data_IF_223479458339
#
_entry.id   IF_223479458339
#
_cell.length_a   1.000
_cell.length_b   1.000
_cell.length_c   1.000
_cell.angle_alpha   90.00
_cell.angle_beta   90.00
_cell.angle_gamma   90.00
#
_symmetry.space_group_name_H-M   'P 1'
#
loop_
_entity.id
_entity.type
_entity.pdbx_description
1 polymer ?
#
# COMPACT_ATOMS: atom_id res chain seq x y z
N UNK A 1 6.59 15.85 -6.31
CA UNK A 1 5.08 14.76 -6.80
C UNK A 1 4.09 15.64 -8.04
N UNK A 2 3.96 14.68 -8.72
CA UNK A 2 2.73 14.89 -9.80
C UNK A 2 1.43 14.06 -9.35
N UNK A 3 0.82 14.74 -8.47
CA UNK A 3 -0.54 14.10 -8.17
C UNK A 3 -1.40 14.48 -9.13
N UNK A 4 -1.58 15.77 -9.86
CA UNK A 4 -2.41 16.33 -11.02
C UNK A 4 -2.65 15.13 -12.41
N UNK A 5 -1.32 14.18 -12.65
CA UNK A 5 -0.92 13.40 -13.72
C UNK A 5 -2.20 12.03 -14.20
N UNK A 6 -1.89 11.35 -12.88
CA UNK A 6 -2.79 10.58 -12.75
C UNK A 6 -4.01 10.81 -12.15
N UNK A 7 -5.47 10.16 -13.23
CA UNK A 7 -6.77 9.93 -12.79
C UNK A 7 -6.46 9.33 -11.62
N UNK A 8 -6.22 8.16 -10.50
CA UNK A 8 -6.62 7.28 -9.89
C UNK A 8 -5.03 6.95 -9.77
N UNK A 9 -4.78 6.49 -8.65
CA UNK A 9 -3.72 5.33 -8.44
C UNK A 9 -4.29 3.72 -7.70
N UNK A 10 -3.58 2.84 -7.54
CA UNK A 10 -3.28 1.49 -7.05
C UNK A 10 -2.21 1.37 -6.65
N UNK A 11 -2.07 1.14 -4.98
CA UNK A 11 -0.81 0.87 -4.05
C UNK A 11 -1.02 -0.77 -3.73
N UNK A 12 0.16 -1.62 -3.89
CA UNK A 12 -0.24 -2.56 -3.24
C UNK A 12 1.10 -3.07 -2.70
N UNK A 13 0.68 -3.05 -1.34
CA UNK A 13 2.15 -3.38 -0.36
C UNK A 13 3.23 -2.20 -0.49
N UNK A 14 2.59 -0.90 -0.34
CA UNK A 14 3.19 0.27 -0.41
C UNK A 14 3.94 1.19 0.75
N UNK A 15 5.28 1.12 0.93
CA UNK A 15 6.01 1.69 2.26
C UNK A 15 5.01 3.32 1.61
N UNK A 16 5.23 3.66 3.10
CA UNK A 16 4.15 5.04 3.71
C UNK A 16 5.62 5.67 4.34
N UNK A 17 6.06 5.03 5.01
CA UNK A 17 6.88 5.65 6.20
C UNK A 17 8.31 5.35 6.37
N UNK A 18 9.36 6.12 5.98
CA UNK A 18 10.78 5.36 5.73
C UNK A 18 10.87 4.76 6.87
N UNK A 19 11.06 5.71 7.89
CA UNK A 19 11.46 5.54 9.38
C UNK A 19 10.91 4.49 10.17
N UNK A 20 9.84 4.10 10.05
CA UNK A 20 8.87 3.14 10.39
C UNK A 20 9.44 2.08 9.85
N UNK A 21 9.65 1.49 8.32
CA UNK A 21 9.72 0.67 7.45
C UNK A 21 11.22 0.07 8.21
N UNK A 22 12.26 1.06 7.75
CA UNK A 22 13.66 0.52 8.45
C UNK A 22 13.80 -0.09 9.49
N UNK A 23 12.92 0.71 10.69
CA UNK A 23 12.87 0.25 12.06
C UNK A 23 12.19 -1.14 12.06
N UNK A 24 10.84 -1.40 11.25
CA UNK A 24 10.63 -2.46 11.03
C UNK A 24 10.75 -3.87 10.44
N UNK A 25 12.00 -3.38 9.55
CA UNK A 25 12.43 -4.46 8.70
C UNK A 25 13.02 -5.90 9.59
N UNK A 26 12.60 -7.42 9.37
CA UNK A 26 12.87 -8.40 10.02
C UNK A 26 13.80 -8.72 10.39
N UNK A 27 14.44 -9.28 11.53
CA UNK A 27 15.67 -9.32 12.54
C UNK A 27 16.46 -10.26 11.43
N UNK A 28 16.06 -11.11 10.78
CA UNK A 28 16.87 -12.07 9.78
C UNK A 28 17.61 -11.15 8.50
N UNK A 29 17.02 -9.88 8.37
CA UNK A 29 17.56 -9.08 7.09
C UNK A 29 18.86 -7.88 7.78
N UNK A 30 19.25 -8.54 9.26
CA UNK A 30 20.16 -7.75 9.87
C UNK A 30 21.33 -7.69 9.25
N UNK A 31 21.86 -8.44 8.47
CA UNK A 31 23.50 -8.62 7.31
C UNK A 31 23.33 -8.04 6.37
N UNK A 32 22.09 -7.64 5.54
CA UNK A 32 21.98 -6.70 4.59
C UNK A 32 20.87 -5.12 4.88
N UNK A 33 21.00 -4.38 6.28
CA UNK A 33 20.47 -3.48 6.38
C UNK A 33 21.71 -1.92 5.66
N UNK A 34 22.91 -2.37 5.79
CA UNK A 34 23.61 -1.59 5.85
C UNK A 34 23.91 -1.23 4.17
N UNK A 35 23.28 -1.94 2.99
CA UNK A 35 22.37 -1.73 1.88
C UNK A 35 21.34 -0.89 1.83
N UNK A 36 20.24 -1.24 2.77
CA UNK A 36 19.14 -0.68 2.83
C UNK A 36 19.52 0.76 3.50
N UNK A 37 20.65 1.05 4.01
CA UNK A 37 20.54 2.19 4.57
C UNK A 37 21.10 3.15 3.62
N UNK A 38 22.11 2.64 2.55
CA UNK A 38 22.70 3.12 1.57
C UNK A 38 21.68 4.07 0.55
N UNK A 39 20.40 3.35 0.76
CA UNK A 39 18.89 4.09 -0.49
C UNK A 39 18.21 4.79 0.59
N UNK A 40 17.91 4.16 1.79
CA UNK A 40 16.26 4.77 2.67
C UNK A 40 16.95 6.00 3.94
N UNK A 41 18.53 5.54 4.17
CA UNK A 41 18.88 6.07 5.25
C UNK A 41 18.92 5.13 6.47
N UNK A 42 19.22 5.72 7.52
CA UNK A 42 19.54 4.92 8.96
C UNK A 42 19.13 6.08 9.98
N UNK A 43 17.65 5.26 10.49
CA UNK A 43 16.63 6.02 11.64
C UNK A 43 17.49 6.12 12.26
N UNK A 44 18.78 5.40 12.73
CA UNK A 44 19.29 6.51 14.23
C UNK A 44 19.95 7.53 14.25
N UNK A 45 20.55 8.02 12.99
CA UNK A 45 21.14 9.10 12.62
C UNK A 45 20.45 10.31 11.98
N UNK A 46 20.80 11.57 12.52
CA UNK A 46 19.65 12.28 12.67
C UNK A 46 19.20 13.21 11.20
N UNK A 47 20.47 13.19 10.70
CA UNK A 47 20.42 13.85 9.08
C UNK A 47 19.51 12.45 8.17
N UNK A 48 19.85 11.46 8.30
CA UNK A 48 18.75 10.38 7.48
C UNK A 48 17.45 10.09 7.61
N UNK A 49 17.05 10.59 9.12
CA UNK A 49 16.22 10.96 9.30
C UNK A 49 15.31 11.98 8.51
N UNK A 50 16.03 12.96 8.69
CA UNK A 50 15.03 14.49 8.04
C UNK A 50 14.96 13.81 6.36
N UNK A 51 15.70 12.89 6.12
CA UNK A 51 15.99 12.91 4.34
C UNK A 51 14.32 12.21 4.28
N UNK A 52 14.79 10.85 4.96
CA UNK A 52 13.67 9.96 5.61
C UNK A 52 12.36 10.81 5.75
N UNK A 53 11.86 11.55 6.22
CA UNK A 53 10.84 12.51 6.51
C UNK A 53 10.28 13.09 5.50
N UNK A 54 11.55 14.14 4.54
CA UNK A 54 11.04 14.54 3.74
C UNK A 54 10.98 13.61 2.03
N UNK A 55 10.91 12.19 1.89
CA UNK A 55 10.94 11.66 1.34
C UNK A 55 9.42 10.71 1.55
N UNK A 56 8.78 10.61 2.69
CA UNK A 56 8.07 9.34 3.32
C UNK A 56 6.50 10.12 2.47
N UNK A 57 5.85 8.95 1.57
CA UNK A 57 4.90 9.47 1.25
C UNK A 57 3.89 9.91 2.19
N UNK A 58 3.76 9.03 3.25
CA UNK A 58 2.98 9.44 4.57
C UNK A 58 2.94 11.09 5.39
N UNK A 59 3.98 11.89 4.56
CA UNK A 59 3.77 13.12 4.74
C UNK A 59 3.18 14.21 4.12
N UNK A 60 3.15 13.54 2.79
CA UNK A 60 2.46 14.60 1.46
C UNK A 60 0.86 13.59 1.77
N UNK A 61 0.42 13.18 2.02
CA UNK A 61 -1.38 12.51 2.34
C UNK A 61 -2.26 13.85 1.85
N UNK A 62 -1.66 14.93 2.17
CA UNK A 62 -2.60 16.34 2.07
C UNK A 62 -2.76 17.02 0.40
N UNK A 63 -1.60 16.19 -0.33
CA UNK A 63 -1.37 16.51 -1.32
C UNK A 63 -1.85 15.37 -2.77
N UNK A 64 -2.92 14.70 -2.05
CA UNK A 64 -3.45 13.80 -2.70
C UNK A 64 -4.53 14.66 -3.67
N UNK A 65 -4.55 14.32 -5.00
CA UNK A 65 -5.75 15.30 -5.52
C UNK A 65 -7.20 13.63 -6.01
N UNK A 66 -6.23 12.84 -6.68
CA UNK A 66 -6.87 11.30 -7.50
C UNK A 66 -7.35 10.13 -6.45
N UNK A 67 -8.16 9.93 -6.59
CA UNK A 67 -8.42 8.33 -5.99
C UNK A 67 -7.40 7.47 -5.78
N UNK A 68 -7.11 7.09 -4.64
CA UNK A 68 -6.46 5.78 -4.24
C UNK A 68 -7.18 4.48 -3.57
N UNK A 69 -6.75 3.31 -4.28
CA UNK A 69 -6.91 2.55 -3.89
C UNK A 69 -5.56 1.58 -2.91
N UNK A 70 -5.97 1.47 -1.85
CA UNK A 70 -4.58 0.51 -1.21
C UNK A 70 -4.56 -0.70 -0.63
N UNK A 71 -3.60 -1.73 -1.29
CA UNK A 71 -4.13 -3.19 -1.10
C UNK A 71 -3.27 -3.71 -0.14
N UNK A 72 -3.12 -4.41 0.91
CA UNK A 72 -2.28 -5.02 1.86
C UNK A 72 -2.56 -6.33 2.11
N UNK A 73 -1.31 -7.13 2.33
CA UNK A 73 -1.58 -8.53 2.77
C UNK A 73 -1.10 -8.42 4.57
N UNK A 74 -2.47 -8.93 5.24
CA UNK A 74 -2.16 -8.53 6.81
C UNK A 74 -1.03 -9.32 7.30
N UNK A 75 -0.17 -10.42 6.65
CA UNK A 75 1.09 -11.05 7.32
C UNK A 75 2.27 -10.46 6.37
N UNK A 76 2.56 -9.81 5.90
CA UNK A 76 3.45 -9.04 5.34
C UNK A 76 4.53 -8.39 6.20
N UNK A 77 5.69 -9.66 6.11
CA UNK A 77 6.52 -9.31 7.29
C UNK A 77 7.62 -8.22 6.49
N UNK A 78 7.84 -7.58 5.33
CA UNK A 78 8.64 -6.78 4.79
C UNK A 78 7.97 -5.50 4.73
N UNK A 79 6.67 -5.17 4.09
CA UNK A 79 5.83 -4.14 4.28
C UNK A 79 5.22 -4.22 5.55
N UNK A 80 4.95 -4.66 6.60
CA UNK A 80 4.03 -4.51 7.39
C UNK A 80 2.66 -3.68 7.34
N UNK A 81 1.73 -4.37 7.90
CA UNK A 81 0.33 -3.48 7.70
C UNK A 81 0.33 -2.66 7.61
N UNK A 82 1.32 -1.79 9.07
CA UNK A 82 0.99 -0.47 9.58
C UNK A 82 1.70 0.72 8.81
N UNK A 83 1.92 0.33 7.64
CA UNK A 83 2.77 0.99 6.30
C UNK A 83 1.09 1.92 5.85
N UNK A 84 0.51 1.00 5.48
CA UNK A 84 -0.93 1.35 4.80
C UNK A 84 -1.49 1.63 6.13
N UNK A 85 -1.98 0.92 6.98
CA UNK A 85 -2.58 1.94 7.68
C UNK A 85 -2.56 3.05 8.63
N UNK A 86 -1.19 3.73 8.35
CA UNK A 86 -0.87 5.07 8.48
C UNK A 86 -1.43 6.22 7.54
N UNK A 87 -0.95 5.80 6.57
CA UNK A 87 -1.06 6.08 5.01
C UNK A 87 -2.73 6.26 4.85
N UNK A 88 -3.96 5.18 5.26
CA UNK A 88 -4.74 5.58 5.02
C UNK A 88 -5.32 6.04 6.25
N UNK A 89 -4.73 6.29 7.30
CA UNK A 89 -5.39 7.37 8.47
C UNK A 89 -5.21 8.72 8.66
N UNK A 90 -4.05 9.09 7.73
CA UNK A 90 -3.77 9.82 7.08
C UNK A 90 -4.29 10.79 5.78
N UNK A 91 -4.68 9.89 5.05
CA UNK A 91 -5.56 10.48 3.87
C UNK A 91 -6.90 10.61 4.21
N UNK A 92 -7.26 9.64 5.15
CA UNK A 92 -8.75 10.27 5.82
C UNK A 92 -9.13 11.54 6.75
N UNK A 93 -7.84 11.63 7.49
CA UNK A 93 -8.03 12.48 8.03
C UNK A 93 -7.82 14.07 7.33
N UNK A 94 -7.02 13.71 6.02
CA UNK A 94 -6.67 14.73 5.10
C UNK A 94 -8.26 14.85 4.15
N UNK A 95 -9.04 14.25 4.49
CA UNK A 95 -10.30 14.49 3.17
C UNK A 95 -10.19 13.72 2.44
N UNK A 96 -8.77 13.10 1.82
CA UNK A 96 -8.67 12.14 0.58
C UNK A 96 -9.36 11.05 0.58
N UNK A 97 -9.97 11.20 -1.15
CA UNK A 97 -10.55 9.79 -1.42
C UNK A 97 -9.73 8.58 -1.54
N UNK A 98 -10.07 7.76 -0.51
CA UNK A 98 -9.01 6.52 -0.09
C UNK A 98 -9.96 5.46 0.03
N UNK A 99 -9.82 4.15 -1.21
CA UNK A 99 -10.37 2.53 -0.83
C UNK A 99 -9.22 1.87 -0.01
N UNK A 100 -9.48 1.14 0.81
CA UNK A 100 -8.68 0.47 1.60
C UNK A 100 -8.96 -1.01 1.81
N UNK A 101 -7.75 -2.23 1.02
CA UNK A 101 -8.68 -3.86 1.00
C UNK A 101 -7.18 -4.27 1.70
N UNK A 102 -7.36 -4.90 3.06
CA UNK A 102 -6.88 -6.18 3.96
C UNK A 102 -6.88 -7.21 3.02
N UNK A 103 -6.46 -8.02 2.54
CA UNK A 103 -6.18 -9.36 2.29
C UNK A 103 -5.79 -10.30 3.57
N UNK A 104 -6.41 -10.92 4.12
CA UNK A 104 -6.52 -11.87 5.13
C UNK A 104 -5.45 -13.23 4.30
N UNK A 105 -4.76 -13.32 5.41
CA UNK A 105 -4.05 -14.93 5.73
C UNK A 105 -2.98 -14.69 4.05
N UNK A 106 -2.86 -13.41 3.48
CA UNK A 106 -1.60 -13.25 2.91
C UNK A 106 -0.74 -12.16 3.33
N UNK A 107 0.77 -12.02 2.82
CA UNK A 107 1.71 -11.57 3.29
C UNK A 107 2.23 -10.51 1.83
N UNK A 108 3.61 -10.43 1.39
CA UNK A 108 4.08 -9.47 0.50
C UNK A 108 3.32 -9.83 -0.91
N UNK A 109 3.31 -11.09 -0.87
CA UNK A 109 2.62 -11.43 -2.18
C UNK A 109 1.34 -12.02 -1.66
N UNK A 110 0.45 -11.54 -2.56
CA UNK A 110 -0.88 -12.21 -2.85
C UNK A 110 -0.86 -13.55 -3.35
N UNK A 111 -1.23 -15.28 -2.90
CA UNK A 111 -0.75 -16.34 -2.99
C UNK A 111 -1.71 -17.47 -3.02
N UNK A 112 -2.91 -17.02 -2.78
CA UNK A 112 -3.96 -17.77 -3.24
C UNK A 112 -4.82 -16.87 -4.17
N UNK A 113 -5.34 -18.18 -4.98
CA UNK A 113 -5.81 -17.15 -6.09
C UNK A 113 -7.42 -17.09 -6.37
N UNK A 114 -7.68 -17.31 -5.02
CA UNK A 114 -9.44 -16.91 -4.86
C UNK A 114 -8.93 -15.27 -3.95
N UNK A 115 -7.61 -14.92 -3.52
CA UNK A 115 -7.45 -13.65 -2.72
C UNK A 115 -6.91 -13.05 -4.51
N UNK A 116 -6.09 -13.60 -5.25
CA UNK A 116 -6.04 -12.47 -6.01
C UNK A 116 -7.18 -12.43 -6.84
N UNK A 117 -8.00 -12.91 -6.77
CA UNK A 117 -9.11 -12.90 -7.81
C UNK A 117 -10.32 -11.65 -7.11
N UNK A 118 -10.13 -11.74 -5.85
CA UNK A 118 -10.69 -10.17 -5.00
C UNK A 118 -9.69 -9.28 -5.47
N UNK A 119 -8.56 -9.35 -5.61
CA UNK A 119 -7.83 -8.28 -5.67
C UNK A 119 -7.73 -7.64 -7.55
N UNK A 120 -7.82 -8.40 -8.18
CA UNK A 120 -8.23 -8.22 -9.17
C UNK A 120 -9.72 -7.41 -9.62
N UNK A 121 -10.63 -7.82 -9.09
CA UNK A 121 -11.82 -7.32 -9.01
C UNK A 121 -12.08 -6.24 -8.35
N UNK A 122 -11.31 -5.72 -7.16
CA UNK A 122 -11.39 -4.67 -6.40
C UNK A 122 -10.48 -3.60 -7.32
N UNK A 123 -9.61 -4.40 -8.11
CA UNK A 123 -9.36 -3.14 -9.07
C UNK A 123 -9.92 -2.81 -10.66
N UNK A 124 -10.47 -3.48 -10.83
CA UNK A 124 -11.49 -3.89 -11.81
C UNK A 124 -12.38 -2.66 -11.52
N UNK A 125 -13.16 -2.93 -10.50
CA UNK A 125 -14.27 -1.87 -9.81
C UNK A 125 -13.84 -0.17 -10.09
N UNK A 126 -12.63 -0.42 -8.93
CA UNK A 126 -12.15 1.04 -8.43
C UNK A 126 -11.35 1.51 -9.80
N UNK A 127 -10.68 0.71 -10.62
CA UNK A 127 -10.07 1.79 -12.37
C UNK A 127 -11.98 1.95 -13.22
N UNK A 128 -12.91 1.29 -12.63
CA UNK A 128 -14.40 1.36 -13.62
C UNK A 128 -15.25 2.91 -13.34
N UNK A 129 -15.00 2.94 -11.94
CA UNK A 129 -15.32 4.35 -11.09
C UNK A 129 -14.71 5.38 -11.72
N UNK A 130 -13.41 5.10 -11.34
CA UNK A 130 -12.21 6.03 -11.47
C UNK A 130 -12.56 6.60 -13.20
N UNK A 131 -12.04 5.85 -13.94
CA UNK A 131 -11.86 6.05 -15.62
C UNK A 131 -13.31 6.33 -16.45
N UNK A 132 -14.31 6.12 -15.64
CA UNK A 132 -16.21 6.02 -16.49
C UNK A 132 -15.92 4.92 -17.28
N UNK A 133 -15.90 3.77 -17.04
CA UNK A 133 -15.40 2.13 -17.50
C UNK A 133 -16.58 1.58 -17.85
N UNK A 134 -16.20 0.04 -17.79
CA UNK A 134 -17.25 -0.77 -17.28
C UNK A 134 -16.72 -1.63 -16.17
N UNK A 135 -17.11 -2.55 -15.22
CA UNK A 135 -16.71 -3.62 -14.42
C UNK A 135 -17.47 -4.95 -14.88
N UNK A 136 -17.36 -5.72 -14.48
CA UNK A 136 -18.08 -7.06 -14.90
C UNK A 136 -19.12 -7.55 -13.79
N UNK A 137 -19.41 -6.82 -12.64
CA UNK A 137 -19.91 -6.89 -11.80
C UNK A 137 -19.60 -8.14 -10.93
N UNK A 138 -20.57 -8.63 -10.03
CA UNK A 138 -20.54 -10.04 -9.29
C UNK A 138 -20.32 -10.88 -10.13
N UNK A 139 -19.27 -11.85 -10.03
CA UNK A 139 -19.38 -13.05 -10.94
C UNK A 139 -19.75 -14.49 -10.48
N UNK A 140 -20.12 -15.32 -10.92
CA UNK A 140 -19.96 -16.93 -10.44
C UNK A 140 -18.81 -17.93 -9.89
N UNK A 141 -17.89 -17.07 -10.24
CA UNK A 141 -16.14 -17.90 -9.55
C UNK A 141 -15.86 -17.28 -8.30
N UNK A 142 -16.48 -15.78 -7.92
CA UNK A 142 -16.58 -15.41 -6.75
C UNK A 142 -17.71 -16.36 -5.82
N UNK A 143 -18.79 -16.52 -6.18
CA UNK A 143 -19.28 -17.50 -5.39
C UNK A 143 -18.82 -19.04 -5.18
N UNK A 144 -18.28 -19.65 -6.30
CA UNK A 144 -17.33 -20.72 -6.45
C UNK A 144 -15.94 -20.67 -5.66
N UNK A 145 -15.27 -19.82 -5.79
CA UNK A 145 -13.91 -19.26 -4.81
C UNK A 145 -14.45 -19.02 -3.33
N UNK A 146 -15.51 -18.49 -2.98
CA UNK A 146 -15.89 -18.55 -1.30
C UNK A 146 -17.02 -19.69 -0.72
N UNK A 147 -17.13 -20.70 -1.75
CA UNK A 147 -18.37 -21.32 -1.10
C UNK A 147 -17.17 -23.05 -0.78
N UNK A 148 -16.48 -23.13 -1.98
CA UNK A 148 -14.41 -24.01 -1.59
C UNK A 148 -13.78 -23.34 -0.99
#
# INVERSE_FOLDING_TARGET
MTPEIFACGIDIVGPADLEALTRNFPPYWAPFMHRWYKYLGEPDNAEDRERMRAKSPLHFADRLVSPVLIIQGANDVRVKQDQSDRMVEALIAAGKPVEYLVIEGEGHRIRHWKNRLKVYRATEDFLADCLGGRSSGFDYYQLGGWLF
#
